data_IF_123864019260
#
_entry.id   IF_123864019260
#
_cell.length_a   1.000
_cell.length_b   1.000
_cell.length_c   1.000
_cell.angle_alpha   90.00
_cell.angle_beta   90.00
_cell.angle_gamma   90.00
#
_symmetry.space_group_name_H-M   'P 1'
#
loop_
_entity.id
_entity.type
_entity.pdbx_description
1 polymer ?
#
# COMPACT_ATOMS: atom_id res chain seq x y z
N UNK A 1 23.77 -0.08 -3.85
CA UNK A 1 23.75 0.21 -2.09
C UNK A 1 25.12 0.97 -2.15
N UNK A 2 25.85 0.45 -1.84
CA UNK A 2 27.28 1.18 -1.53
C UNK A 2 27.80 2.50 -1.73
N UNK A 3 26.90 2.96 -3.37
CA UNK A 3 27.76 3.96 -3.90
C UNK A 3 26.46 5.33 -3.62
N UNK A 4 25.08 4.64 -2.83
CA UNK A 4 23.85 5.60 -2.35
C UNK A 4 24.44 5.74 -0.89
N UNK A 5 24.80 4.96 0.18
CA UNK A 5 24.77 5.82 1.45
C UNK A 5 26.10 6.29 1.39
N UNK A 6 27.21 6.22 0.20
CA UNK A 6 28.55 6.86 0.39
C UNK A 6 28.41 8.02 0.25
N UNK A 7 27.49 8.50 -1.27
CA UNK A 7 26.59 9.67 -1.77
C UNK A 7 26.42 10.59 -0.06
N UNK A 8 25.47 9.65 1.12
CA UNK A 8 24.85 10.55 2.15
C UNK A 8 25.53 10.74 2.93
N UNK A 9 26.55 9.90 3.15
CA UNK A 9 27.68 10.16 4.24
C UNK A 9 28.36 11.23 3.63
N UNK A 10 28.76 11.58 2.81
CA UNK A 10 29.81 12.33 2.08
C UNK A 10 28.83 14.07 2.46
N UNK A 11 27.45 13.96 2.80
CA UNK A 11 26.86 15.25 2.86
C UNK A 11 26.64 15.37 3.96
N UNK A 12 26.58 15.24 4.90
CA UNK A 12 26.71 15.57 6.47
C UNK A 12 26.98 16.86 6.96
N UNK A 13 27.70 17.85 6.01
CA UNK A 13 28.06 19.04 6.53
C UNK A 13 26.94 19.73 5.97
N UNK A 14 26.76 19.49 4.03
CA UNK A 14 26.03 20.48 3.22
C UNK A 14 24.54 21.60 4.42
N UNK A 15 24.94 22.90 4.24
CA UNK A 15 23.57 23.46 4.97
C UNK A 15 22.58 23.47 3.53
N UNK A 16 22.46 23.10 2.58
CA UNK A 16 21.84 23.55 1.59
C UNK A 16 21.04 22.47 0.56
N UNK A 17 20.06 22.39 0.48
CA UNK A 17 19.18 21.29 -0.61
C UNK A 17 18.87 21.91 -1.21
N UNK A 18 19.25 21.22 -2.40
CA UNK A 18 19.19 21.30 -3.98
C UNK A 18 18.51 19.79 -4.62
N UNK A 19 17.81 19.82 -5.66
CA UNK A 19 17.21 19.16 -6.77
C UNK A 19 18.41 17.75 -6.72
N UNK A 20 19.41 17.50 -6.68
CA UNK A 20 20.05 16.52 -6.72
C UNK A 20 20.30 15.88 -5.24
N UNK A 21 20.21 16.41 -4.10
CA UNK A 21 19.58 15.96 -2.99
C UNK A 21 17.90 15.64 -2.86
N UNK A 22 17.42 15.85 -3.83
CA UNK A 22 16.03 15.17 -3.58
C UNK A 22 15.83 13.88 -4.50
N UNK A 23 17.05 14.13 -5.55
CA UNK A 23 16.68 12.52 -6.19
C UNK A 23 17.34 11.68 -5.80
N UNK A 24 18.51 12.21 -4.97
CA UNK A 24 19.06 10.66 -4.16
C UNK A 24 18.33 10.45 -2.88
N UNK A 25 17.42 10.95 -2.19
CA UNK A 25 16.50 10.31 -1.63
C UNK A 25 15.57 9.52 -2.26
N UNK A 26 14.57 10.02 -3.37
CA UNK A 26 13.95 9.27 -4.52
C UNK A 26 14.85 7.89 -4.77
N UNK A 27 15.93 7.67 -4.85
CA UNK A 27 16.63 6.66 -5.49
C UNK A 27 16.89 5.79 -4.22
N UNK A 28 17.01 6.30 -3.04
CA UNK A 28 17.75 5.47 -1.91
C UNK A 28 16.46 4.84 -1.63
N UNK A 29 15.27 6.19 -1.52
CA UNK A 29 13.74 5.01 -1.11
C UNK A 29 13.21 4.40 -2.24
N UNK A 30 13.18 4.22 -3.35
CA UNK A 30 13.06 2.90 -4.55
C UNK A 30 13.87 1.66 -4.25
N UNK A 31 15.30 2.03 -3.75
CA UNK A 31 15.81 0.58 -3.55
C UNK A 31 15.49 0.13 -2.45
N UNK A 32 15.08 0.88 -1.23
CA UNK A 32 14.71 0.33 0.20
C UNK A 32 13.41 -0.45 0.34
N UNK A 33 12.08 0.13 -0.74
CA UNK A 33 11.20 -0.24 -1.54
C UNK A 33 11.36 -1.79 -1.87
N UNK A 34 11.97 -1.80 -3.18
CA UNK A 34 12.60 -2.95 -4.01
C UNK A 34 13.27 -4.14 -2.54
N UNK A 35 14.07 -3.79 -2.02
CA UNK A 35 14.24 -4.70 -0.92
C UNK A 35 13.47 -5.20 0.29
N UNK A 36 12.25 -4.23 0.21
CA UNK A 36 11.42 -4.39 1.52
C UNK A 36 10.57 -6.01 1.41
N UNK A 37 10.53 -6.61 -0.03
CA UNK A 37 9.65 -7.53 -0.43
C UNK A 37 9.59 -9.13 0.67
N UNK A 38 8.41 -9.38 0.64
CA UNK A 38 8.51 -10.12 1.89
C UNK A 38 8.78 -11.65 1.97
N UNK A 39 9.83 -11.90 2.78
CA UNK A 39 10.56 -13.54 2.53
C UNK A 39 12.04 -13.17 2.00
N UNK A 40 12.49 -12.00 1.85
CA UNK A 40 13.42 -11.59 1.48
C UNK A 40 14.43 -10.80 3.00
N UNK A 41 15.58 -10.80 3.25
CA UNK A 41 16.63 -10.45 3.97
C UNK A 41 16.39 -9.35 4.37
N UNK A 42 15.29 -8.98 5.71
CA UNK A 42 14.90 -7.46 6.22
C UNK A 42 16.41 -6.24 6.33
N UNK A 43 17.56 -7.28 6.68
CA UNK A 43 18.78 -6.16 6.90
C UNK A 43 18.69 -5.49 6.26
N UNK A 44 19.32 -5.48 4.57
CA UNK A 44 19.39 -4.34 3.65
C UNK A 44 18.35 -3.52 3.79
N UNK A 45 17.38 -3.69 3.67
CA UNK A 45 16.30 -2.73 3.99
C UNK A 45 16.11 -2.40 5.19
N UNK A 46 16.54 -2.53 5.77
CA UNK A 46 16.21 -1.64 7.02
C UNK A 46 17.52 -0.20 7.09
N UNK A 47 18.93 -0.91 6.78
CA UNK A 47 19.78 0.08 6.71
C UNK A 47 19.60 1.15 5.51
N UNK A 48 18.87 0.82 4.67
CA UNK A 48 18.28 1.73 3.58
C UNK A 48 17.18 2.54 4.29
N UNK A 49 16.66 2.04 4.71
CA UNK A 49 15.84 2.87 5.34
C UNK A 49 15.93 4.01 6.64
N UNK A 50 16.64 3.36 7.20
CA UNK A 50 17.39 4.71 8.46
C UNK A 50 18.36 5.27 7.47
N UNK A 51 18.61 5.24 6.18
CA UNK A 51 19.47 6.31 5.24
C UNK A 51 18.60 7.40 4.94
N UNK A 52 17.27 6.82 4.53
CA UNK A 52 16.32 7.56 3.94
C UNK A 52 15.75 8.50 5.14
N UNK A 53 15.67 8.19 6.27
CA UNK A 53 15.07 8.92 7.26
C UNK A 53 16.22 10.18 7.93
N UNK A 54 17.44 9.48 7.76
CA UNK A 54 18.38 10.19 8.12
C UNK A 54 18.89 11.29 7.39
N UNK A 55 17.99 11.33 6.04
CA UNK A 55 18.45 12.29 4.68
C UNK A 55 17.16 12.86 4.67
N UNK A 56 15.89 12.59 5.01
CA UNK A 56 15.09 13.04 5.30
C UNK A 56 14.69 14.26 6.97
N UNK A 57 15.56 13.61 7.48
CA UNK A 57 15.81 14.65 8.79
C UNK A 57 16.52 16.12 8.38
N UNK A 58 17.95 15.16 7.44
CA UNK A 58 18.62 16.69 7.24
C UNK A 58 18.05 17.93 6.56
N UNK A 59 16.96 16.99 5.40
CA UNK A 59 16.62 18.31 4.60
C UNK A 59 15.99 18.84 5.43
N UNK A 60 14.60 18.29 6.58
CA UNK A 60 13.84 18.99 7.41
C UNK A 60 14.65 20.03 8.27
N UNK A 61 15.97 19.96 8.42
CA UNK A 61 17.59 20.92 9.49
C UNK A 61 17.11 22.15 8.36
N UNK A 62 17.13 22.20 6.77
CA UNK A 62 17.93 22.58 6.47
C UNK A 62 16.28 23.91 5.50
N UNK A 63 15.32 22.90 5.36
CA UNK A 63 13.91 23.19 4.84
C UNK A 63 13.03 22.85 5.44
N UNK A 64 12.47 23.55 6.44
CA UNK A 64 11.52 23.37 7.41
C UNK A 64 9.43 23.34 6.52
N UNK A 65 9.61 23.45 5.18
CA UNK A 65 8.31 22.84 4.30
C UNK A 65 9.04 22.67 2.99
N UNK A 66 9.64 21.45 3.03
CA UNK A 66 10.12 20.83 2.38
C UNK A 66 8.93 20.75 0.60
N UNK A 67 7.78 21.15 0.49
CA UNK A 67 6.98 21.34 -0.22
C UNK A 67 7.66 22.27 -1.47
N UNK A 68 8.29 23.66 -0.79
CA UNK A 68 8.44 24.79 -1.46
C UNK A 68 10.17 24.35 -2.70
N UNK A 69 10.42 22.94 -2.46
CA UNK A 69 11.45 22.36 -3.75
C UNK A 69 10.22 22.20 -4.65
N UNK A 70 9.23 22.18 -4.36
CA UNK A 70 7.95 22.23 -5.80
C UNK A 70 7.44 23.18 -6.87
N UNK A 71 7.71 24.08 -5.91
CA UNK A 71 6.93 25.65 -6.18
C UNK A 71 7.80 25.80 -7.24
N UNK A 72 6.87 25.97 -8.52
CA UNK A 72 7.97 26.27 -9.49
C UNK A 72 8.10 27.72 -9.72
N UNK A 73 9.59 27.81 -9.58
CA UNK A 73 10.83 28.92 -9.53
C UNK A 73 9.03 29.98 -10.56
N UNK A 74 9.10 30.98 -9.58
CA UNK A 74 7.88 32.03 -9.70
C UNK A 74 9.03 32.50 -10.94
N UNK A 75 9.18 32.34 -11.76
CA UNK A 75 9.72 32.97 -13.00
C UNK A 75 9.34 34.24 -12.90
N UNK A 76 9.97 35.58 -12.51
CA UNK A 76 10.02 36.81 -11.62
C UNK A 76 9.80 37.11 -13.84
N UNK A 77 8.99 37.04 -14.09
CA UNK A 77 9.26 37.91 -15.61
C UNK A 77 8.73 39.34 -15.06
N UNK A 78 9.75 40.01 -14.19
CA UNK A 78 10.28 41.11 -14.77
C UNK A 78 9.98 41.77 -16.04
N UNK A 79 9.05 41.53 -16.59
CA UNK A 79 8.89 42.29 -17.99
C UNK A 79 8.10 43.71 -17.17
N UNK A 80 8.95 44.40 -17.37
CA UNK A 80 9.50 45.91 -17.36
C UNK A 80 9.34 45.65 -18.89
N UNK A 81 7.78 45.52 -19.17
CA UNK A 81 7.40 46.29 -20.51
C UNK A 81 6.40 46.82 -20.01
N UNK A 82 6.27 48.08 -19.65
CA UNK A 82 6.06 49.42 -19.95
C UNK A 82 4.53 49.22 -21.24
N UNK A 83 2.87 48.93 -21.07
CA UNK A 83 2.63 49.22 -21.76
C UNK A 83 2.66 50.30 -22.91
N UNK A 84 3.15 50.16 -23.63
CA UNK A 84 3.06 51.36 -24.45
C UNK A 84 1.46 51.42 -25.29
N UNK A 85 1.06 52.50 -24.98
CA UNK A 85 -0.40 52.68 -25.78
C UNK A 85 -1.59 52.29 -26.45
N UNK A 86 -0.93 51.62 -27.64
CA UNK A 86 -0.93 51.17 -28.91
C UNK A 86 -2.22 49.74 -28.65
N UNK A 87 -2.12 49.09 -27.93
CA UNK A 87 -3.41 48.56 -27.74
C UNK A 87 -5.05 48.58 -26.99
N UNK A 88 -5.30 49.96 -27.81
CA UNK A 88 -7.04 50.51 -27.83
C UNK A 88 -7.58 49.79 -29.32
N UNK A 89 -7.45 48.44 -29.57
CA UNK A 89 -8.39 47.73 -30.56
C UNK A 89 -9.08 47.28 -30.29
N UNK A 90 -10.35 46.92 -29.92
CA UNK A 90 -11.38 45.71 -29.23
C UNK A 90 -12.69 45.30 -30.95
N UNK A 91 -11.32 44.48 -31.17
CA UNK A 91 -12.10 43.76 -32.49
C UNK A 91 -11.39 42.89 -32.80
N UNK A 92 -11.42 41.99 -32.65
CA UNK A 92 -11.07 40.25 -33.48
C UNK A 92 -10.98 38.41 -32.31
N UNK A 93 -12.53 38.23 -33.02
CA UNK A 93 -12.27 36.63 -33.11
C UNK A 93 -11.19 35.86 -32.33
N UNK A 94 -12.29 34.92 -31.99
CA UNK A 94 -11.73 33.89 -31.32
C UNK A 94 -12.11 32.51 -31.77
N UNK A 95 -12.19 32.59 -33.10
CA UNK A 95 -12.82 31.13 -33.98
C UNK A 95 -11.21 31.40 -35.07
N UNK A 96 -10.47 30.03 -34.57
CA UNK A 96 -9.73 29.55 -36.18
C UNK A 96 -8.87 28.50 -34.91
N UNK A 97 -9.20 27.28 -35.31
CA UNK A 97 -8.03 25.85 -35.16
C UNK A 97 -6.75 26.16 -35.65
N UNK A 98 -5.93 26.14 -35.42
CA UNK A 98 -4.56 26.30 -35.73
C UNK A 98 -4.28 24.61 -35.72
N UNK A 99 -4.61 23.94 -36.24
CA UNK A 99 -4.03 23.21 -36.83
C UNK A 99 -3.06 23.62 -38.52
N UNK A 100 -1.75 23.45 -38.65
CA UNK A 100 -1.13 23.56 -39.91
C UNK A 100 -0.20 25.27 -39.49
N UNK A 101 1.17 24.54 -39.37
CA UNK A 101 2.59 25.33 -39.11
C UNK A 101 3.56 24.29 -39.02
N UNK A 102 4.16 23.99 -40.06
CA UNK A 102 5.28 23.76 -40.78
C UNK A 102 6.19 22.46 -40.39
N UNK A 103 6.11 21.29 -41.09
CA UNK A 103 7.17 20.42 -41.14
C UNK A 103 8.30 21.16 -41.51
N UNK A 104 9.55 21.33 -40.93
CA UNK A 104 10.86 21.37 -40.91
C UNK A 104 11.47 20.33 -40.64
N UNK A 105 12.09 19.29 -41.92
CA UNK A 105 13.01 18.48 -42.14
C UNK A 105 14.34 18.89 -41.60
N UNK A 106 14.89 18.93 -40.22
CA UNK A 106 16.03 19.91 -39.80
C UNK A 106 16.60 18.89 -38.62
N UNK A 107 17.64 18.38 -38.63
CA UNK A 107 18.72 17.38 -38.12
C UNK A 107 18.76 18.16 -36.73
N UNK A 108 17.96 17.37 -35.89
CA UNK A 108 18.49 17.52 -34.25
C UNK A 108 18.73 16.34 -33.95
N UNK A 109 20.16 16.08 -34.06
CA UNK A 109 21.35 15.59 -32.64
C UNK A 109 21.48 16.31 -31.66
N UNK A 110 20.99 16.12 -30.70
CA UNK A 110 20.57 16.63 -29.58
C UNK A 110 19.76 16.74 -28.52
N UNK A 111 19.86 15.70 -28.08
CA UNK A 111 18.28 15.36 -26.92
C UNK A 111 18.06 16.48 -25.97
N UNK A 112 16.96 17.46 -26.64
CA UNK A 112 16.27 17.89 -25.75
C UNK A 112 16.40 17.20 -24.35
N UNK A 113 16.36 17.80 -23.34
CA UNK A 113 16.14 16.90 -21.74
C UNK A 113 14.66 17.12 -21.92
N UNK A 114 14.27 15.98 -21.97
CA UNK A 114 13.02 15.81 -21.62
C UNK A 114 12.64 16.50 -19.93
N UNK A 115 11.59 17.16 -20.43
CA UNK A 115 11.14 18.02 -19.40
C UNK A 115 10.43 16.67 -17.96
N UNK A 116 10.83 16.62 -17.13
CA UNK A 116 10.24 15.64 -15.82
C UNK A 116 9.27 16.28 -15.51
N UNK A 117 8.06 15.73 -15.74
CA UNK A 117 7.11 15.90 -14.73
C UNK A 117 7.12 16.84 -13.24
N UNK A 118 6.57 17.58 -13.61
CA UNK A 118 6.36 18.40 -11.90
C UNK A 118 6.23 17.53 -11.03
N UNK A 119 6.21 17.49 -10.02
CA UNK A 119 6.46 16.47 -8.79
C UNK A 119 5.67 17.37 -7.82
N UNK A 120 4.81 15.99 -7.17
CA UNK A 120 3.61 17.04 -6.48
C UNK A 120 4.78 17.81 -4.93
N UNK A 121 3.67 18.94 -4.73
CA UNK A 121 4.05 19.42 -3.36
C UNK A 121 4.39 18.22 -2.08
N UNK A 122 3.17 17.16 -1.78
CA UNK A 122 3.32 15.71 -1.05
C UNK A 122 4.45 15.30 -1.25
N UNK A 123 5.25 15.00 -2.17
CA UNK A 123 6.08 14.26 -2.80
C UNK A 123 6.84 14.07 -1.42
N UNK A 124 7.33 14.69 -1.06
CA UNK A 124 8.58 14.63 -0.06
C UNK A 124 7.99 13.88 1.50
N UNK A 125 6.81 14.20 1.50
CA UNK A 125 5.90 13.76 2.73
C UNK A 125 5.26 12.17 2.46
N UNK A 126 5.16 11.90 1.23
CA UNK A 126 4.54 10.68 1.15
C UNK A 126 6.25 9.68 1.13
N UNK A 127 7.09 10.13 0.76
CA UNK A 127 8.51 9.07 1.35
C UNK A 127 8.99 8.82 2.80
N UNK A 128 8.36 10.23 3.10
CA UNK A 128 8.92 9.76 4.93
C UNK A 128 8.13 9.03 4.96
N UNK A 129 6.89 9.57 5.21
CA UNK A 129 5.52 9.15 5.57
C UNK A 129 5.88 7.01 5.59
N UNK A 130 6.33 6.57 4.39
CA UNK A 130 6.42 5.63 3.18
C UNK A 130 7.73 4.68 4.22
N UNK A 131 8.80 5.72 4.29
CA UNK A 131 9.73 5.25 4.96
C UNK A 131 9.71 4.63 6.72
N UNK A 132 9.27 5.73 7.45
CA UNK A 132 8.20 4.80 8.72
C UNK A 132 7.30 4.29 9.06
N UNK A 133 6.52 4.01 7.96
CA UNK A 133 5.39 2.68 7.97
C UNK A 133 6.34 1.45 7.67
N UNK A 134 6.93 1.01 6.88
CA UNK A 134 7.89 0.29 6.13
C UNK A 134 8.97 -0.06 7.46
N UNK A 135 9.82 0.89 8.42
CA UNK A 135 10.17 0.51 9.33
C UNK A 135 9.48 -0.34 10.51
N UNK A 136 7.92 0.14 10.52
CA UNK A 136 6.87 0.29 11.48
C UNK A 136 6.84 -1.41 11.34
N UNK A 137 6.58 -1.77 9.98
CA UNK A 137 6.19 -3.44 9.76
C UNK A 137 7.29 -4.20 9.99
N UNK A 138 8.54 -3.76 9.44
CA UNK A 138 9.69 -4.51 10.11
C UNK A 138 9.85 -4.64 11.71
N UNK A 139 9.82 -3.47 12.27
CA UNK A 139 9.48 -3.97 14.14
C UNK A 139 8.54 -4.77 13.95
N UNK A 140 7.40 -5.11 14.02
CA UNK A 140 6.00 -5.47 14.11
C UNK A 140 6.41 -7.09 13.63
N UNK A 141 7.45 -7.04 12.61
CA UNK A 141 7.73 -8.61 11.82
C UNK A 141 8.90 -9.25 12.76
N UNK A 142 9.72 -8.64 13.03
CA UNK A 142 11.19 -8.95 13.57
C UNK A 142 12.15 -7.17 14.06
N UNK A 143 11.53 -7.19 15.60
CA UNK A 143 12.41 -5.70 16.08
C UNK A 143 13.99 -6.20 16.20
N UNK A 144 14.05 -7.39 16.25
CA UNK A 144 15.39 -7.84 16.33
C UNK A 144 16.48 -7.35 15.35
N UNK A 145 16.13 -7.16 14.21
CA UNK A 145 16.85 -6.73 12.75
C UNK A 145 16.93 -5.49 13.32
N UNK A 146 16.01 -4.22 13.78
CA UNK A 146 16.09 -2.73 13.62
C UNK A 146 17.18 -3.04 14.97
N UNK A 147 17.56 -3.59 15.84
CA UNK A 147 18.39 -3.81 17.20
C UNK A 147 19.82 -3.84 16.79
N UNK A 148 19.87 -4.38 15.67
CA UNK A 148 21.35 -4.90 15.03
C UNK A 148 21.94 -4.02 14.56
N UNK A 149 21.12 -3.43 13.56
CA UNK A 149 21.84 -2.06 13.12
C UNK A 149 21.62 -0.76 13.37
N UNK A 150 20.88 -0.48 14.70
CA UNK A 150 20.56 0.32 15.97
C UNK A 150 21.65 0.78 16.20
N UNK A 151 22.71 1.21 16.16
CA UNK A 151 24.32 2.32 17.13
C UNK A 151 23.48 3.34 17.07
N UNK A 152 22.37 3.95 17.06
CA UNK A 152 21.96 5.06 17.14
C UNK A 152 20.84 5.28 18.00
N UNK A 153 20.49 5.70 18.60
CA UNK A 153 19.65 6.12 19.70
C UNK A 153 18.21 6.83 19.58
N UNK A 154 17.54 5.81 18.63
CA UNK A 154 16.12 6.33 18.07
C UNK A 154 15.41 5.06 19.39
N UNK A 155 13.83 5.54 19.60
CA UNK A 155 13.23 4.67 20.69
C UNK A 155 13.15 3.25 19.87
N UNK A 156 13.97 2.59 19.89
CA UNK A 156 13.71 0.81 19.71
C UNK A 156 12.46 0.31 20.64
N UNK A 157 11.23 0.76 19.74
CA UNK A 157 9.85 0.24 20.11
C UNK A 157 8.89 1.45 20.95
N UNK A 158 7.96 0.97 20.91
CA UNK A 158 6.91 -0.12 19.79
C UNK A 158 6.87 0.57 18.34
N UNK A 159 6.34 -0.40 17.57
CA UNK A 159 6.31 -0.32 16.05
C UNK A 159 5.24 0.88 15.83
N UNK A 160 4.15 0.77 16.85
CA UNK A 160 2.62 2.00 16.68
C UNK A 160 3.44 3.56 16.78
N UNK A 161 4.85 3.83 17.77
CA UNK A 161 5.38 4.87 17.06
C UNK A 161 5.48 5.43 15.68
N UNK A 162 6.22 4.71 15.09
CA UNK A 162 6.61 4.90 13.62
C UNK A 162 5.55 4.68 13.26
N UNK A 163 4.71 4.11 12.80
CA UNK A 163 2.72 3.70 11.90
C UNK A 163 2.16 5.54 12.61
N UNK A 164 1.79 6.12 14.01
CA UNK A 164 1.82 7.05 14.22
C UNK A 164 2.57 8.52 13.52
N UNK A 165 4.11 8.43 13.96
CA UNK A 165 4.97 9.20 13.28
C UNK A 165 4.61 9.41 11.23
N UNK A 166 4.16 8.34 10.98
CA UNK A 166 4.13 8.40 9.45
C UNK A 166 2.56 9.24 9.34
N UNK A 167 1.44 8.66 10.55
CA UNK A 167 -0.14 9.53 9.97
C UNK A 167 0.42 10.90 9.94
N UNK A 168 1.26 11.23 11.27
CA UNK A 168 1.88 12.86 11.58
C UNK A 168 1.74 13.25 10.13
N UNK A 169 2.92 12.76 9.56
CA UNK A 169 3.54 13.42 7.98
C UNK A 169 2.78 13.14 6.95
N UNK A 170 1.95 12.19 6.79
CA UNK A 170 0.63 12.59 6.09
C UNK A 170 -0.15 13.36 6.50
N UNK A 171 -0.83 13.67 7.94
CA UNK A 171 -1.73 14.75 7.73
C UNK A 171 -0.96 15.84 7.87
N UNK A 172 0.39 16.18 8.13
CA UNK A 172 1.14 17.47 7.20
C UNK A 172 1.00 17.46 5.78
N UNK A 173 1.08 16.82 5.16
CA UNK A 173 0.99 17.00 3.76
C UNK A 173 -0.46 17.25 2.97
N UNK A 174 -1.01 16.88 3.96
CA UNK A 174 -2.63 16.86 3.40
C UNK A 174 -3.08 18.52 4.18
N UNK A 175 -2.39 18.85 4.67
CA UNK A 175 -2.28 20.56 5.19
C UNK A 175 -1.74 21.16 4.44
N UNK A 176 -1.13 21.08 3.35
CA UNK A 176 -0.26 22.01 2.80
C UNK A 176 -0.46 23.17 2.09
N UNK A 177 -0.45 24.39 1.86
CA UNK A 177 -1.46 25.30 1.74
C UNK A 177 -1.61 24.72 -0.08
N UNK A 178 -2.88 24.98 -0.47
CA UNK A 178 -3.32 24.56 -1.65
C UNK A 178 -3.22 25.86 -2.81
N UNK A 179 -2.02 26.06 -3.21
CA UNK A 179 -1.45 26.89 -4.14
C UNK A 179 -2.64 28.03 -4.61
N UNK A 180 -3.15 29.09 -4.62
CA UNK A 180 -4.26 30.17 -4.50
C UNK A 180 -3.72 30.27 -5.55
N UNK A 181 -3.83 29.75 -7.18
CA UNK A 181 -2.94 30.16 -8.34
C UNK A 181 -4.85 30.71 -8.54
N UNK A 182 -4.79 32.01 -8.77
CA UNK A 182 -5.26 33.23 -9.18
C UNK A 182 -5.67 33.04 -10.90
N UNK A 183 -5.40 32.14 -10.89
CA UNK A 183 -5.96 31.93 -12.47
C UNK A 183 -7.35 30.93 -12.73
N UNK A 184 -8.19 31.94 -12.69
CA UNK A 184 -9.54 31.65 -12.81
C UNK A 184 -10.26 31.39 -13.99
N UNK A 185 -9.40 30.29 -14.82
CA UNK A 185 -9.31 29.68 -16.33
C UNK A 185 -9.45 28.69 -16.26
N UNK A 186 -9.05 27.38 -15.13
CA UNK A 186 -8.82 26.26 -15.80
C UNK A 186 -9.50 25.28 -14.41
N UNK A 187 -11.17 25.55 -14.52
CA UNK A 187 -11.92 24.87 -13.37
C UNK A 187 -12.38 23.28 -13.39
N UNK A 188 -11.05 22.72 -13.67
CA UNK A 188 -11.63 21.35 -13.81
C UNK A 188 -10.08 20.67 -14.04
N UNK A 189 -8.97 20.68 -13.44
CA UNK A 189 -7.72 20.23 -12.78
C UNK A 189 -8.41 19.99 -11.60
N UNK A 190 -8.81 18.73 -11.18
CA UNK A 190 -8.81 18.18 -9.96
C UNK A 190 -7.71 18.15 -9.11
N UNK A 191 -7.08 18.93 -7.86
CA UNK A 191 -6.21 18.74 -7.68
C UNK A 191 -5.87 17.38 -6.94
N UNK A 192 -4.83 17.01 -8.18
CA UNK A 192 -4.43 15.78 -8.18
C UNK A 192 -3.50 14.89 -7.10
N UNK A 193 -4.22 14.06 -6.41
CA UNK A 193 -3.81 13.62 -4.95
C UNK A 193 -2.82 12.92 -5.07
N UNK A 194 -1.87 12.82 -4.37
CA UNK A 194 -1.18 11.81 -4.46
C UNK A 194 -1.45 10.48 -3.79
N UNK A 195 -1.46 9.32 -4.80
CA UNK A 195 -2.25 7.92 -4.59
C UNK A 195 -1.30 7.27 -3.99
N UNK A 196 -0.10 7.73 -4.18
CA UNK A 196 0.94 6.53 -3.11
C UNK A 196 0.81 7.20 -1.72
N UNK A 197 1.00 8.18 -1.67
CA UNK A 197 0.34 8.80 0.06
C UNK A 197 -0.89 8.11 0.56
N UNK A 198 -2.11 7.96 -0.16
CA UNK A 198 -3.14 7.71 0.11
C UNK A 198 -3.15 6.18 0.19
N UNK A 199 -2.48 5.13 -0.38
CA UNK A 199 -2.51 4.33 -0.23
C UNK A 199 -1.40 4.18 1.24
N UNK A 200 -0.39 4.36 0.82
CA UNK A 200 0.17 3.59 2.63
C UNK A 200 -0.36 4.49 3.90
N UNK A 201 -1.18 5.72 3.79
CA UNK A 201 -1.98 5.97 5.27
C UNK A 201 -2.48 4.72 5.32
N UNK A 202 -3.88 4.67 4.19
CA UNK A 202 -4.42 3.83 4.23
C UNK A 202 -3.96 2.18 5.09
N UNK A 203 -2.97 1.93 4.71
CA UNK A 203 -2.20 0.60 5.04
C UNK A 203 -1.90 0.90 6.72
N UNK A 204 -0.97 1.90 6.92
CA UNK A 204 -0.74 2.57 8.35
C UNK A 204 -2.05 2.57 9.20
N UNK A 205 -3.14 2.78 8.64
CA UNK A 205 -4.22 2.51 9.54
C UNK A 205 -4.64 1.10 9.69
N UNK A 206 -4.44 -0.30 8.71
CA UNK A 206 -4.65 -1.49 8.96
C UNK A 206 -3.20 -2.28 9.53
N UNK A 207 -2.50 -1.80 9.89
CA UNK A 207 -1.17 -1.90 10.64
C UNK A 207 -1.51 -1.55 12.35
N UNK A 208 -2.40 -0.31 12.38
CA UNK A 208 -2.87 -0.35 13.64
C UNK A 208 -3.67 -0.32 14.42
N UNK A 209 -4.87 -0.91 13.12
CA UNK A 209 -6.30 -1.85 13.71
C UNK A 209 -5.78 -3.23 14.80
N UNK A 210 -4.61 -3.66 13.28
CA UNK A 210 -4.15 -5.21 13.92
C UNK A 210 -3.29 -5.25 15.36
N UNK A 211 -2.70 -3.81 15.45
CA UNK A 211 -2.11 -3.62 16.87
C UNK A 211 -2.94 -3.46 17.82
N UNK A 212 -4.57 -2.76 17.56
CA UNK A 212 -5.36 -2.24 18.26
C UNK A 212 -5.73 -3.79 18.99
N UNK A 213 -5.92 -4.75 17.65
CA UNK A 213 -6.43 -6.33 17.90
C UNK A 213 -5.73 -7.03 18.86
N UNK A 214 -4.18 -6.78 18.95
CA UNK A 214 -3.30 -7.50 19.83
C UNK A 214 -3.29 -7.12 21.10
N UNK A 215 -3.20 -5.95 21.53
CA UNK A 215 -3.64 -4.87 22.81
C UNK A 215 -5.26 -5.77 23.15
N UNK A 216 -6.04 -5.59 22.17
CA UNK A 216 -7.44 -6.23 22.79
C UNK A 216 -7.89 -7.53 23.11
N UNK A 217 -6.48 -7.91 22.79
CA UNK A 217 -6.73 -9.97 22.73
C UNK A 217 -6.16 -9.86 24.57
N UNK A 218 -5.80 -9.26 25.36
CA UNK A 218 -4.89 -9.46 26.32
C UNK A 218 -6.03 -8.83 27.46
N UNK A 219 -6.59 -7.48 27.02
CA UNK A 219 -6.96 -6.80 28.11
C UNK A 219 -7.83 -5.97 27.24
N UNK A 220 -9.20 -6.44 27.45
CA UNK A 220 -10.63 -6.15 26.28
C UNK A 220 -10.59 -4.86 26.19
N UNK A 221 -10.65 -3.76 27.21
CA UNK A 221 -10.15 -2.27 27.31
C UNK A 221 -8.81 -1.60 27.11
N UNK A 222 -8.23 -2.47 26.66
CA UNK A 222 -6.93 -1.87 26.37
C UNK A 222 -6.53 -0.69 25.30
N UNK A 223 -6.42 0.17 24.63
CA UNK A 223 -6.34 0.82 23.55
C UNK A 223 -4.89 1.18 23.41
N UNK A 224 -4.57 1.58 21.86
CA UNK A 224 -3.34 1.81 21.49
C UNK A 224 -2.59 3.19 22.54
N UNK A 225 -1.52 3.17 22.39
CA UNK A 225 -1.19 4.66 23.01
C UNK A 225 -0.67 5.38 22.37
N UNK A 226 -1.86 6.23 21.67
CA UNK A 226 -2.14 7.33 21.02
C UNK A 226 -2.16 8.53 22.20
N UNK A 227 -2.32 8.38 23.62
CA UNK A 227 -2.59 9.59 23.96
C UNK A 227 -1.60 10.69 24.75
N UNK A 228 -0.24 9.74 24.37
CA UNK A 228 0.74 11.48 24.58
C UNK A 228 0.91 12.10 23.54
N UNK A 229 0.80 13.04 23.16
CA UNK A 229 0.69 13.71 21.83
C UNK A 229 1.67 14.39 21.90
N UNK A 230 3.08 14.71 23.53
CA UNK A 230 4.25 14.05 23.48
C UNK A 230 5.35 13.01 23.34
N UNK A 231 5.92 13.06 22.42
CA UNK A 231 7.07 12.01 22.34
C UNK A 231 7.59 11.84 23.20
N UNK A 232 7.79 10.51 23.77
CA UNK A 232 8.35 10.00 25.09
C UNK A 232 9.62 11.10 25.27
N UNK A 233 9.58 11.41 27.03
CA UNK A 233 10.68 12.29 26.91
C UNK A 233 11.93 11.95 26.93
N UNK A 234 12.22 10.87 26.37
CA UNK A 234 13.60 10.44 25.92
C UNK A 234 14.06 10.15 24.68
N UNK A 235 13.19 10.75 23.73
CA UNK A 235 13.79 10.97 22.18
C UNK A 235 14.82 11.98 22.19
N UNK A 236 16.07 11.55 21.73
CA UNK A 236 16.83 12.08 21.33
C UNK A 236 17.00 13.57 20.62
N UNK A 237 16.83 14.55 21.37
CA UNK A 237 16.55 16.09 20.33
C UNK A 237 16.78 16.11 18.65
N UNK A 238 17.38 15.01 18.44
CA UNK A 238 18.44 14.99 17.15
C UNK A 238 17.89 13.71 16.69
N UNK A 239 16.93 13.25 17.08
CA UNK A 239 15.75 12.42 16.06
C UNK A 239 15.00 12.80 15.20
N UNK A 240 14.51 11.69 14.11
CA UNK A 240 13.25 12.28 13.23
C UNK A 240 12.27 12.30 13.75
N UNK A 241 11.99 12.15 14.81
CA UNK A 241 10.47 11.72 15.64
C UNK A 241 10.14 13.54 16.18
N UNK A 242 11.25 14.12 16.49
CA UNK A 242 11.39 15.09 16.93
C UNK A 242 11.52 16.00 15.66
N UNK A 243 11.88 15.87 14.66
CA UNK A 243 11.51 16.85 13.13
C UNK A 243 9.91 16.90 13.12
N UNK A 244 9.54 15.54 12.62
CA UNK A 244 8.04 15.18 12.65
C UNK A 244 6.90 15.86 13.87
N UNK A 245 7.62 16.05 15.19
CA UNK A 245 6.53 16.46 15.69
C UNK A 245 6.71 17.91 15.51
N UNK A 246 8.02 18.30 15.51
CA UNK A 246 7.69 19.74 14.31
C UNK A 246 7.22 20.27 14.23
N UNK A 247 6.54 19.27 12.92
CA UNK A 247 6.03 19.61 11.50
C UNK A 247 4.28 19.67 12.12
N UNK A 248 4.09 18.71 13.41
CA UNK A 248 2.65 19.06 13.48
C UNK A 248 1.96 19.69 12.88
N UNK A 249 0.08 19.84 12.59
CA UNK A 249 -0.77 20.72 13.09
C UNK A 249 -0.97 20.60 14.42
N UNK A 250 -1.44 21.76 14.78
CA UNK A 250 -2.22 22.32 15.97
C UNK A 250 -3.00 21.55 16.56
N UNK A 251 -4.27 20.97 15.65
CA UNK A 251 -5.00 19.77 16.01
C UNK A 251 -4.72 18.91 15.07
N UNK A 252 -4.08 17.72 16.16
CA UNK A 252 -4.17 16.18 14.93
C UNK A 252 -5.12 15.34 15.16
N UNK A 253 -5.33 14.68 14.26
CA UNK A 253 -6.23 13.63 14.17
C UNK A 253 -6.17 12.32 15.38
N UNK A 254 -5.09 12.54 15.65
CA UNK A 254 -4.18 11.40 16.56
C UNK A 254 -5.18 10.99 18.41
N UNK A 255 -6.17 12.73 18.42
CA UNK A 255 -6.83 12.74 19.75
C UNK A 255 -8.63 11.63 19.58
N UNK A 256 -8.74 11.27 17.94
CA UNK A 256 -9.52 10.72 17.17
C UNK A 256 -9.08 8.83 17.54
N UNK A 257 -8.06 9.07 16.98
CA UNK A 257 -7.52 7.58 16.99
C UNK A 257 -7.08 7.04 18.28
N UNK A 258 -7.17 7.54 19.67
CA UNK A 258 -6.88 6.82 21.24
C UNK A 258 -8.49 6.40 21.18
N UNK A 259 -9.39 6.45 20.53
CA UNK A 259 -10.88 6.25 20.99
C UNK A 259 -11.01 5.26 20.14
N UNK A 260 -10.78 4.65 18.64
CA UNK A 260 -10.76 4.29 17.45
C UNK A 260 -10.91 2.55 17.89
N UNK A 261 -12.15 2.15 17.62
CA UNK A 261 -11.41 0.76 17.70
C UNK A 261 -11.16 0.00 16.36
N UNK A 262 -10.55 -1.14 16.20
CA UNK A 262 -10.00 -1.81 15.08
C UNK A 262 -11.17 -1.45 13.88
N UNK A 263 -12.36 -1.55 13.98
CA UNK A 263 -13.25 -1.74 12.79
C UNK A 263 -13.47 0.00 12.25
N UNK A 264 -13.21 0.73 13.32
CA UNK A 264 -13.09 1.95 13.04
C UNK A 264 -11.80 2.26 12.13
N UNK A 265 -10.60 1.76 12.71
CA UNK A 265 -9.64 2.33 11.78
C UNK A 265 -9.56 1.32 10.75
N UNK A 266 -10.35 0.66 9.82
CA UNK A 266 -10.40 -0.01 8.66
C UNK A 266 -11.65 1.02 7.93
N UNK A 267 -12.44 1.53 8.81
CA UNK A 267 -13.22 2.55 7.89
C UNK A 267 -12.03 3.91 7.15
N UNK A 268 -11.39 4.37 8.13
CA UNK A 268 -10.86 4.90 8.58
C UNK A 268 -9.43 4.53 6.83
N UNK A 269 -8.96 3.40 6.65
CA UNK A 269 -8.17 3.15 5.65
C UNK A 269 -8.50 2.77 4.90
N UNK A 270 -10.14 1.93 4.63
CA UNK A 270 -11.18 2.19 3.22
C UNK A 270 -11.09 3.22 2.56
N UNK A 271 -11.26 4.52 3.56
CA UNK A 271 -11.73 5.77 2.79
C UNK A 271 -10.31 6.50 1.94
N UNK A 272 -8.78 6.01 2.88
CA UNK A 272 -7.90 6.47 2.14
C UNK A 272 -7.41 5.37 0.51
N UNK A 273 -7.95 3.80 0.70
CA UNK A 273 -8.12 2.81 0.06
C UNK A 273 -8.63 3.76 -1.29
N UNK A 274 -9.89 3.94 -1.16
CA UNK A 274 -10.94 4.67 -2.27
C UNK A 274 -10.27 5.51 -3.17
N UNK A 275 -9.50 6.61 -2.06
CA UNK A 275 -8.80 7.48 -2.61
C UNK A 275 -7.45 7.37 -3.69
N UNK A 276 -7.07 6.55 -3.04
CA UNK A 276 -5.39 6.76 -3.51
C UNK A 276 -5.70 5.06 -4.91
N UNK A 277 -7.15 4.46 -4.76
CA UNK A 277 -6.88 3.22 -6.36
C UNK A 277 -7.64 4.13 -7.54
N UNK A 278 -8.35 5.05 -6.93
CA UNK A 278 -9.08 6.28 -7.99
C UNK A 278 -8.22 6.61 -9.02
N UNK A 279 -7.01 7.28 -8.09
CA UNK A 279 -6.00 8.16 -8.74
C UNK A 279 -4.61 7.36 -9.01
N UNK A 280 -4.83 6.19 -8.88
CA UNK A 280 -3.89 4.86 -9.31
C UNK A 280 -3.66 4.90 -10.57
N UNK A 281 -2.31 5.03 -11.20
CA UNK A 281 -2.06 4.56 -12.98
C UNK A 281 -2.99 3.19 -13.20
N UNK A 282 -3.50 3.26 -14.30
CA UNK A 282 -4.77 2.51 -14.79
C UNK A 282 -3.65 1.75 -15.92
N UNK A 283 -3.84 0.28 -16.17
CA UNK A 283 -2.92 -0.14 -17.11
C UNK A 283 -4.00 0.04 -18.45
N UNK A 284 -3.15 0.85 -19.48
CA UNK A 284 -3.68 0.81 -20.85
C UNK A 284 -4.45 0.16 -21.12
N UNK A 285 -5.83 0.06 -21.53
CA UNK A 285 -6.19 -1.19 -22.48
C UNK A 285 -5.48 -1.36 -23.68
N UNK A 286 -4.57 -2.48 -23.74
CA UNK A 286 -3.89 -2.53 -25.06
C UNK A 286 -4.33 -2.36 -26.65
N UNK A 287 -5.53 -2.24 -26.39
CA UNK A 287 -6.62 -2.19 -28.22
C UNK A 287 -6.88 -0.82 -28.24
N UNK A 288 -6.68 0.23 -27.14
CA UNK A 288 -7.28 1.46 -27.56
C UNK A 288 -6.66 2.01 -28.16
N UNK A 289 -6.89 2.73 -29.54
CA UNK A 289 -6.44 3.73 -30.63
C UNK A 289 -5.72 5.08 -29.89
N UNK A 290 -4.45 4.57 -30.24
CA UNK A 290 -3.67 5.68 -30.07
C UNK A 290 -3.62 6.96 -30.43
N UNK A 291 -4.83 8.03 -29.40
CA UNK A 291 -4.85 8.87 -29.31
C UNK A 291 -3.36 10.15 -28.90
N UNK A 292 -3.32 10.60 -29.85
CA UNK A 292 -1.87 11.44 -29.17
C UNK A 292 -2.75 12.31 -28.32
N UNK A 293 -2.73 12.21 -26.79
CA UNK A 293 -2.98 13.36 -25.71
C UNK A 293 -1.30 13.45 -25.03
N UNK A 294 -1.41 14.29 -24.27
CA UNK A 294 -0.01 14.75 -23.71
C UNK A 294 0.63 13.50 -22.69
N UNK A 295 1.30 12.98 -22.97
CA UNK A 295 2.12 11.83 -22.67
C UNK A 295 1.86 11.56 -21.60
N UNK A 296 1.36 10.54 -20.92
CA UNK A 296 1.36 10.10 -19.60
C UNK A 296 2.76 10.15 -18.78
N UNK A 297 2.20 10.52 -17.34
CA UNK A 297 2.99 10.31 -16.21
C UNK A 297 3.95 8.96 -16.39
N UNK A 298 5.23 9.52 -16.45
CA UNK A 298 6.15 7.93 -16.59
C UNK A 298 5.74 7.10 -15.39
N UNK A 299 5.24 6.57 -15.19
CA UNK A 299 4.51 5.35 -14.06
C UNK A 299 5.93 4.77 -13.82
N UNK A 300 6.44 4.63 -12.65
CA UNK A 300 7.47 4.33 -11.99
C UNK A 300 7.22 2.86 -12.07
N UNK A 301 8.87 3.11 -12.87
CA UNK A 301 8.78 1.15 -13.91
C UNK A 301 8.96 0.33 -12.59
N UNK A 302 8.78 0.08 -11.31
CA UNK A 302 8.97 -0.52 -10.44
C UNK A 302 7.25 -0.80 -9.73
N UNK A 303 6.41 0.15 -10.06
CA UNK A 303 4.82 0.20 -9.84
C UNK A 303 4.23 -0.68 -10.44
N UNK A 304 3.51 -1.79 -9.45
CA UNK A 304 2.43 -2.77 -9.82
C UNK A 304 1.19 -2.43 -9.30
N UNK A 305 0.31 -1.74 -9.98
CA UNK A 305 -1.14 -2.00 -9.50
C UNK A 305 -1.81 -2.91 -8.94
N UNK A 306 -1.47 -4.32 -9.73
CA UNK A 306 -1.99 -5.74 -8.74
C UNK A 306 -1.35 -5.75 -7.48
N UNK A 307 0.11 -5.73 -7.41
CA UNK A 307 0.51 -5.59 -6.33
C UNK A 307 0.25 -5.11 -5.15
N UNK A 308 0.48 -4.02 -5.23
CA UNK A 308 -0.66 -2.89 -4.47
C UNK A 308 -2.22 -3.56 -4.00
N UNK A 309 -2.48 -3.56 -4.45
CA UNK A 309 -4.14 -4.14 -4.84
C UNK A 309 -3.94 -5.34 -3.84
N UNK A 310 -2.77 -6.30 -4.29
CA UNK A 310 -2.51 -7.58 -3.51
C UNK A 310 -2.53 -7.54 -2.03
N UNK A 311 -1.40 -6.43 -2.20
CA UNK A 311 -0.82 -6.19 -0.48
C UNK A 311 -2.06 -5.57 0.29
N UNK A 312 -3.03 -4.47 -0.23
CA UNK A 312 -4.33 -4.32 0.80
C UNK A 312 -5.18 -4.82 0.57
N UNK A 313 -5.56 -5.74 0.06
CA UNK A 313 -6.78 -7.09 0.63
C UNK A 313 -6.11 -8.08 1.24
N UNK A 314 -4.75 -8.30 1.14
CA UNK A 314 -4.05 -9.44 2.32
C UNK A 314 -4.02 -8.54 3.52
N UNK A 315 -3.38 -7.35 3.48
CA UNK A 315 -3.82 -7.09 4.99
C UNK A 315 -4.90 -6.72 5.72
N UNK A 316 -5.70 -5.80 4.97
CA UNK A 316 -6.95 -6.40 5.60
C UNK A 316 -7.59 -7.23 6.10
N UNK A 317 -7.23 -8.86 4.91
CA UNK A 317 -7.71 -10.23 5.42
C UNK A 317 -7.42 -10.11 6.83
N UNK A 318 -6.12 -9.92 7.16
CA UNK A 318 -5.20 -10.28 8.13
C UNK A 318 -5.91 -9.46 10.03
N UNK A 319 -6.35 -8.52 9.17
CA UNK A 319 -6.87 -7.77 10.39
C UNK A 319 -8.49 -8.21 10.52
N UNK A 320 -8.89 -8.73 9.55
CA UNK A 320 -10.74 -8.76 9.44
C UNK A 320 -10.65 -10.26 9.85
N UNK A 321 -9.61 -10.94 9.75
CA UNK A 321 -9.87 -12.89 10.33
C UNK A 321 -10.39 -12.50 11.90
N UNK A 322 -9.18 -11.37 12.89
CA UNK A 322 -8.75 -11.30 14.40
C UNK A 322 -9.61 -10.02 14.99
N UNK A 323 -10.58 -9.94 14.20
CA UNK A 323 -12.21 -8.66 14.84
C UNK A 323 -12.93 -10.12 15.42
N UNK A 324 -13.59 -9.30 16.80
CA UNK A 324 -14.16 -10.39 17.87
C UNK A 324 -15.94 -10.29 16.87
N UNK A 325 -16.02 -9.54 16.20
CA UNK A 325 -17.64 -9.77 15.71
C UNK A 325 -17.38 -9.99 14.65
N UNK A 326 -17.90 -11.80 14.92
CA UNK A 326 -18.31 -12.62 13.27
C UNK A 326 -18.75 -11.83 11.88
N UNK A 327 -19.96 -10.86 12.33
CA UNK A 327 -20.84 -9.91 11.14
C UNK A 327 -19.45 -8.82 10.34
N UNK A 328 -18.77 -8.63 11.37
CA UNK A 328 -17.52 -7.30 11.32
C UNK A 328 -16.25 -8.39 10.42
N UNK A 329 -16.18 -9.27 11.06
CA UNK A 329 -15.30 -10.16 10.17
C UNK A 329 -15.77 -10.70 8.86
N UNK A 330 -16.65 -11.22 8.71
CA UNK A 330 -17.53 -11.32 7.13
C UNK A 330 -17.98 -9.62 6.46
N UNK A 331 -17.88 -8.81 6.98
CA UNK A 331 -18.17 -7.61 6.07
C UNK A 331 -16.67 -7.02 5.79
N UNK A 332 -15.63 -7.14 6.63
CA UNK A 332 -14.24 -6.90 6.35
C UNK A 332 -13.67 -7.45 5.37
N UNK A 333 -14.43 -8.84 5.56
CA UNK A 333 -13.00 -9.96 4.39
C UNK A 333 -14.22 -9.97 2.97
N UNK A 334 -15.29 -9.38 2.94
CA UNK A 334 -15.84 -8.90 1.42
C UNK A 334 -15.13 -7.71 1.11
N UNK A 335 -14.89 -6.49 1.93
CA UNK A 335 -14.01 -5.65 1.26
C UNK A 335 -12.34 -5.89 1.21
N UNK A 336 -11.84 -6.89 1.49
CA UNK A 336 -10.44 -7.34 0.95
C UNK A 336 -10.58 -8.18 -0.35
N UNK A 337 -11.53 -8.83 -0.29
CA UNK A 337 -11.76 -9.77 -1.74
C UNK A 337 -12.04 -9.28 -2.68
N UNK A 338 -13.04 -7.38 -2.13
CA UNK A 338 -13.13 -6.95 -3.45
C UNK A 338 -11.99 -5.99 -3.83
N UNK A 339 -11.26 -5.65 -3.05
CA UNK A 339 -9.63 -5.26 -3.92
C UNK A 339 -9.02 -6.47 -4.46
N UNK A 340 -8.73 -7.81 -3.90
CA UNK A 340 -7.64 -8.88 -4.31
C UNK A 340 -9.28 -8.81 -5.78
N UNK A 341 -10.27 -8.61 -5.61
CA UNK A 341 -11.01 -9.05 -7.43
C UNK A 341 -10.44 -8.16 -8.18
N UNK A 342 -10.19 -6.95 -7.83
CA UNK A 342 -9.60 -5.64 -8.94
C UNK A 342 -7.98 -5.73 -9.64
N UNK A 343 -7.51 -6.90 -8.80
CA UNK A 343 -6.01 -6.87 -9.71
C UNK A 343 -5.98 -7.75 -10.98
N UNK A 344 -7.15 -8.45 -11.71
CA UNK A 344 -7.40 -9.08 -12.66
C UNK A 344 -6.75 -10.19 -13.00
N UNK A 345 -6.94 -11.17 -11.89
CA UNK A 345 -5.96 -12.26 -11.43
C UNK A 345 -5.87 -13.46 -12.56
N UNK A 346 -7.49 -13.23 -13.80
CA UNK A 346 -7.35 -14.14 -14.71
C UNK A 346 -6.92 -13.88 -16.03
N UNK A 347 -6.41 -12.19 -16.31
CA UNK A 347 -6.01 -12.16 -17.20
C UNK A 347 -4.44 -12.15 -17.40
N UNK A 348 -3.97 -12.06 -15.93
CA UNK A 348 -2.60 -12.19 -15.69
C UNK A 348 -1.71 -13.57 -15.85
N UNK A 349 -2.46 -14.60 -15.89
CA UNK A 349 -2.33 -15.65 -15.97
C UNK A 349 -2.46 -16.03 -17.37
N UNK A 350 -3.26 -15.43 -18.03
CA UNK A 350 -2.92 -16.20 -19.60
C UNK A 350 -1.74 -15.35 -20.47
N UNK A 351 -1.19 -14.56 -20.10
CA UNK A 351 -0.17 -13.81 -20.57
C UNK A 351 1.27 -13.95 -19.98
N UNK A 352 1.39 -14.60 -18.71
CA UNK A 352 2.58 -15.01 -18.04
C UNK A 352 3.34 -16.38 -18.72
N UNK A 353 3.26 -16.70 -20.14
CA UNK A 353 3.79 -18.04 -20.58
C UNK A 353 5.14 -17.67 -21.24
N UNK A 354 5.80 -16.26 -20.57
CA UNK A 354 7.30 -15.70 -20.58
C UNK A 354 7.67 -15.99 -19.03
N UNK A 355 8.64 -16.96 -19.09
CA UNK A 355 9.33 -17.50 -18.27
C UNK A 355 10.25 -16.36 -17.17
N UNK A 356 9.71 -15.13 -17.33
CA UNK A 356 10.53 -14.38 -16.21
C UNK A 356 9.99 -13.83 -15.49
N UNK A 357 8.26 -14.46 -15.36
CA UNK A 357 7.69 -13.86 -13.89
C UNK A 357 7.47 -14.91 -13.04
N UNK A 358 7.76 -15.38 -12.53
CA UNK A 358 7.65 -16.72 -11.42
C UNK A 358 7.42 -15.86 -10.20
N UNK A 359 7.50 -14.49 -9.64
CA UNK A 359 7.18 -13.76 -8.66
C UNK A 359 5.68 -13.24 -9.04
N UNK A 360 5.33 -12.64 -10.11
CA UNK A 360 3.90 -12.66 -10.81
C UNK A 360 2.89 -13.67 -10.45
N UNK A 361 2.88 -15.11 -10.50
CA UNK A 361 2.58 -16.20 -10.11
C UNK A 361 2.54 -17.03 -9.18
N UNK A 362 3.75 -16.21 -8.34
CA UNK A 362 3.49 -16.58 -6.44
C UNK A 362 2.70 -15.33 -6.32
N UNK A 363 2.67 -14.58 -6.30
CA UNK A 363 1.50 -13.03 -5.94
C UNK A 363 0.38 -13.49 -6.33
N UNK A 364 -0.01 -13.88 -7.45
CA UNK A 364 -1.29 -14.21 -7.96
C UNK A 364 -1.82 -14.95 -7.50
N UNK A 365 -1.48 -16.36 -7.53
CA UNK A 365 -1.37 -17.35 -6.35
C UNK A 365 -1.81 -17.28 -4.40
N UNK A 366 -0.66 -16.31 -4.29
CA UNK A 366 -0.88 -16.03 -2.89
C UNK A 366 -2.85 -15.21 -2.81
N UNK A 367 -2.51 -14.04 -3.66
CA UNK A 367 -3.96 -13.38 -3.86
C UNK A 367 -5.08 -14.33 -4.23
N UNK A 368 -5.00 -15.54 -4.92
CA UNK A 368 -5.91 -16.48 -4.96
C UNK A 368 -6.41 -16.96 -3.54
N UNK A 369 -5.31 -17.41 -2.95
CA UNK A 369 -5.69 -18.00 -1.74
C UNK A 369 -6.34 -17.11 -0.70
N UNK A 370 -5.69 -15.81 -0.76
CA UNK A 370 -6.54 -14.69 0.24
C UNK A 370 -8.19 -14.84 -0.29
N UNK A 371 -8.58 -14.42 -1.70
CA UNK A 371 -9.71 -15.10 -1.62
C UNK A 371 -10.27 -15.88 -0.97
N UNK A 372 -9.99 -16.66 -1.67
CA UNK A 372 -10.29 -18.45 -0.69
C UNK A 372 -10.74 -17.94 1.03
N UNK A 373 -9.52 -17.43 1.04
CA UNK A 373 -9.93 -17.19 3.08
C UNK A 373 -11.04 -16.07 2.69
N UNK A 374 -11.15 -15.46 2.79
CA UNK A 374 -12.04 -14.17 2.48
C UNK A 374 -13.37 -14.69 2.89
N UNK A 375 -13.80 -15.61 1.07
CA UNK A 375 -15.35 -16.17 1.45
C UNK A 375 -15.06 -17.22 2.13
N UNK A 376 -13.96 -17.72 2.90
CA UNK A 376 -13.99 -18.92 4.10
C UNK A 376 -14.85 -18.31 5.68
N UNK A 377 -14.40 -17.21 5.60
CA UNK A 377 -14.57 -16.56 6.95
C UNK A 377 -16.23 -15.84 6.75
N UNK A 378 -16.46 -15.76 5.61
CA UNK A 378 -17.77 -14.81 5.19
C UNK A 378 -18.60 -16.52 5.36
N UNK A 379 -18.55 -17.87 4.68
CA UNK A 379 -18.84 -18.71 4.79
C UNK A 379 -19.40 -19.01 6.49
N UNK A 380 -18.26 -18.85 6.81
CA UNK A 380 -18.00 -19.35 8.84
C UNK A 380 -18.81 -18.43 9.56
N UNK A 381 -19.35 -17.26 9.10
CA UNK A 381 -20.05 -16.27 10.01
C UNK A 381 -21.60 -16.84 9.63
N UNK A 382 -22.24 -17.16 8.02
CA UNK A 382 -23.03 -17.34 7.98
C UNK A 382 -24.06 -18.75 8.53
N UNK A 383 -22.25 -20.05 8.78
CA UNK A 383 -22.82 -21.52 9.46
C UNK A 383 -22.89 -20.67 10.94
N UNK A 384 -22.41 -20.32 11.44
CA UNK A 384 -22.39 -20.00 13.00
C UNK A 384 -24.00 -19.92 13.45
N UNK A 385 -24.50 -18.98 12.63
CA UNK A 385 -26.13 -17.99 12.72
C UNK A 385 -26.97 -19.69 12.31
N UNK A 386 -26.51 -20.66 12.13
CA UNK A 386 -27.54 -21.88 12.48
C UNK A 386 -27.51 -22.58 13.20
N UNK A 387 -26.48 -22.56 14.00
CA UNK A 387 -26.68 -23.35 15.27
C UNK A 387 -28.04 -22.93 16.21
N UNK A 388 -28.76 -23.91 15.93
CA UNK A 388 -30.39 -23.66 17.27
C UNK A 388 -31.55 -23.54 15.93
N UNK A 389 -31.18 -23.29 15.04
CA UNK A 389 -32.59 -23.09 13.87
C UNK A 389 -32.80 -23.87 13.71
N UNK A 390 -34.88 -24.25 13.44
CA UNK A 390 -35.31 -25.20 13.65
C UNK A 390 -35.18 -25.09 12.01
N UNK A 391 -35.41 -25.69 11.02
CA UNK A 391 -35.03 -25.89 9.14
C UNK A 391 -33.88 -25.67 9.54
N UNK A 392 -33.09 -25.79 9.42
CA UNK A 392 -31.51 -24.91 9.24
C UNK A 392 -30.69 -25.05 8.01
N UNK A 393 -31.07 -25.45 7.61
CA UNK A 393 -30.49 -26.46 6.21
C UNK A 393 -31.15 -25.76 4.77
N UNK A 394 -32.26 -25.38 5.19
CA UNK A 394 -33.40 -24.70 3.87
C UNK A 394 -33.15 -23.21 4.53
N UNK A 395 -32.79 -22.98 5.27
CA UNK A 395 -32.74 -21.68 5.59
C UNK A 395 -32.05 -20.54 4.55
N UNK A 396 -32.31 -19.01 4.37
CA UNK A 396 -31.62 -18.23 3.65
C UNK A 396 -29.99 -17.84 4.32
N UNK A 397 -29.68 -18.35 5.12
CA UNK A 397 -28.21 -18.42 5.60
C UNK A 397 -27.58 -19.01 5.32
N UNK A 398 -27.74 -20.74 5.33
CA UNK A 398 -27.41 -21.70 4.75
C UNK A 398 -27.64 -21.72 2.94
N UNK A 399 -28.48 -20.81 2.77
CA UNK A 399 -28.18 -20.71 1.63
C UNK A 399 -26.60 -19.86 1.15
N UNK A 400 -26.51 -18.75 1.66
CA UNK A 400 -25.48 -17.74 1.43
C UNK A 400 -24.15 -18.65 2.42
N UNK A 401 -24.33 -19.17 3.12
CA UNK A 401 -23.29 -19.86 3.29
C UNK A 401 -22.66 -20.94 2.80
N UNK A 402 -23.44 -21.98 1.68
CA UNK A 402 -23.38 -22.66 0.43
C UNK A 402 -22.62 -21.63 -0.47
N UNK A 403 -23.39 -20.76 -0.65
CA UNK A 403 -22.44 -20.27 -1.65
C UNK A 403 -21.57 -19.45 -1.37
N UNK A 404 -20.91 -18.72 -0.18
CA UNK A 404 -19.88 -18.27 0.26
C UNK A 404 -18.84 -19.07 0.10
N UNK A 405 -19.38 -20.73 1.01
CA UNK A 405 -17.86 -21.60 0.55
C UNK A 405 -17.54 -22.55 -0.21
N UNK A 406 -18.38 -22.41 -1.69
CA UNK A 406 -18.36 -23.04 -2.68
C UNK A 406 -17.18 -21.62 -3.57
N UNK A 407 -17.77 -20.51 -3.45
CA UNK A 407 -16.12 -19.25 -3.85
C UNK A 407 -14.69 -20.16 -2.97
N UNK A 408 -15.16 -20.21 -1.42
CA UNK A 408 -14.09 -20.61 -1.00
C UNK A 408 -13.26 -21.41 -1.62
N UNK A 409 -13.79 -22.56 -1.72
CA UNK A 409 -13.53 -24.05 -2.17
C UNK A 409 -12.82 -23.96 -3.84
N UNK A 410 -13.33 -22.85 -4.79
CA UNK A 410 -13.04 -22.67 -5.89
C UNK A 410 -11.74 -22.34 -5.63
N UNK A 411 -11.97 -20.78 -4.83
CA UNK A 411 -10.37 -19.96 -5.29
C UNK A 411 -9.56 -20.63 -4.85
N UNK A 412 -9.80 -21.68 -3.32
CA UNK A 412 -8.82 -22.33 -2.66
C UNK A 412 -7.93 -23.79 -3.53
N UNK A 413 -8.61 -24.31 -4.09
CA UNK A 413 -8.89 -25.23 -5.55
C UNK A 413 -7.97 -25.13 -6.23
N UNK A 414 -7.83 -23.67 -6.63
CA UNK A 414 -7.01 -22.85 -8.09
C UNK A 414 -5.81 -22.40 -7.23
N UNK A 415 -5.54 -22.12 -6.37
CA UNK A 415 -4.84 -22.00 -5.23
C UNK A 415 -3.53 -23.59 -4.63
N UNK A 416 -4.13 -24.30 -4.25
CA UNK A 416 -3.52 -25.81 -4.30
C UNK A 416 -3.01 -26.30 -5.16
N UNK A 417 -1.40 -25.45 -5.55
CA UNK A 417 -0.91 -26.09 -6.57
C UNK A 417 0.68 -27.41 -5.70
N UNK A 418 1.47 -27.66 -6.26
CA UNK A 418 2.21 -28.27 -6.03
C UNK A 418 3.05 -28.73 -4.68
N UNK A 419 2.74 -26.95 -3.51
CA UNK A 419 3.83 -26.38 -2.98
C UNK A 419 3.02 -25.80 -1.88
N UNK A 420 1.59 -26.12 -1.80
CA UNK A 420 0.18 -25.22 -1.33
C UNK A 420 0.11 -26.24 0.46
N UNK A 421 0.80 -26.57 0.91
CA UNK A 421 0.34 -26.78 2.34
C UNK A 421 -0.67 -26.41 3.33
N UNK A 422 -0.06 -25.00 3.22
CA UNK A 422 -1.23 -24.11 4.29
C UNK A 422 -2.12 -23.52 3.45
N UNK A 423 -2.11 -23.80 1.94
CA UNK A 423 -3.86 -23.77 1.38
C UNK A 423 -4.53 -25.07 1.50
N UNK A 424 -4.19 -26.17 1.61
CA UNK A 424 -4.79 -27.62 1.86
C UNK A 424 -5.64 -27.37 3.19
N UNK A 425 -4.96 -27.06 3.99
CA UNK A 425 -5.87 -27.13 5.43
C UNK A 425 -7.22 -26.24 5.52
N UNK A 426 -7.10 -25.36 4.66
CA UNK A 426 -8.14 -23.98 4.27
C UNK A 426 -8.85 -24.73 3.93
N UNK A 427 -8.46 -25.58 2.42
CA UNK A 427 -9.43 -26.01 1.57
C UNK A 427 -10.62 -27.24 1.88
N UNK A 428 -9.80 -28.29 2.52
CA UNK A 428 -9.97 -29.12 3.06
C UNK A 428 -11.45 -28.70 4.02
N UNK A 429 -11.00 -27.78 5.25
CA UNK A 429 -12.00 -27.13 6.01
C UNK A 429 -13.65 -26.69 5.35
N UNK A 430 -13.23 -25.62 4.04
CA UNK A 430 -14.11 -24.99 3.48
C UNK A 430 -14.65 -26.30 2.46
N UNK A 431 -14.56 -27.86 2.40
CA UNK A 431 -15.07 -28.57 1.79
C UNK A 431 -16.07 -29.27 2.55
N UNK A 432 -15.02 -29.56 4.17
CA UNK A 432 -16.20 -30.13 5.04
C UNK A 432 -17.32 -29.46 6.08
N UNK A 433 -16.90 -28.05 5.67
CA UNK A 433 -18.35 -26.88 5.85
C UNK A 433 -19.04 -27.00 4.90
N UNK A 434 -18.37 -27.02 3.54
CA UNK A 434 -19.87 -27.28 2.67
C UNK A 434 -20.36 -28.91 2.41
N UNK A 435 -20.11 -29.34 2.92
CA UNK A 435 -20.48 -31.19 2.74
C UNK A 435 -21.77 -31.17 3.80
N UNK A 436 -21.05 -30.64 5.42
CA UNK A 436 -21.60 -30.31 6.73
C UNK A 436 -22.99 -29.36 5.80
N UNK A 437 -23.03 -29.02 5.44
CA UNK A 437 -24.39 -28.04 4.65
C UNK A 437 -25.49 -28.40 3.58
N UNK A 438 -24.70 -29.53 3.17
CA UNK A 438 -25.51 -30.43 1.70
C UNK A 438 -26.34 -31.00 1.91
N UNK A 439 -27.79 -30.57 0.95
CA UNK A 439 -28.44 -31.58 1.87
C UNK A 439 -28.61 -32.89 0.53
N UNK A 440 -28.52 -32.87 -0.58
CA UNK A 440 -28.33 -33.84 -1.23
C UNK A 440 -27.17 -34.94 -1.23
N UNK A 441 -27.29 -35.82 -0.66
CA UNK A 441 -26.67 -36.98 0.07
C UNK A 441 -25.73 -37.82 -1.33
N UNK A 442 -25.78 -37.53 -2.33
CA UNK A 442 -24.18 -37.77 -3.56
C UNK A 442 -23.19 -36.78 -3.70
N UNK A 443 -24.54 -34.88 -3.81
CA UNK A 443 -23.01 -34.11 -3.58
C UNK A 443 -22.13 -34.36 -2.57
N UNK A 444 -22.90 -34.28 -1.56
CA UNK A 444 -21.81 -34.33 -0.09
C UNK A 444 -21.45 -35.65 0.49
N UNK A 445 -21.31 -36.55 -0.02
CA UNK A 445 -20.79 -37.82 -0.43
C UNK A 445 -19.31 -37.42 -1.46
N UNK A 446 -19.33 -36.87 -2.24
CA UNK A 446 -18.55 -36.57 -3.42
C UNK A 446 -17.36 -35.38 -2.62
N UNK A 447 -18.22 -34.35 -2.32
CA UNK A 447 -17.32 -33.27 -1.34
C UNK A 447 -16.39 -34.31 0.03
N UNK A 448 -17.00 -35.05 0.43
CA UNK A 448 -15.91 -35.64 1.42
C UNK A 448 -15.03 -37.12 0.87
N UNK A 449 -15.28 -37.41 -0.33
CA UNK A 449 -14.47 -37.78 -1.62
C UNK A 449 -13.41 -36.96 -1.64
N UNK A 450 -13.99 -36.29 -2.30
CA UNK A 450 -12.26 -34.88 -2.52
C UNK A 450 -11.52 -34.79 -0.94
N UNK A 451 -12.13 -34.56 0.05
CA UNK A 451 -11.34 -34.18 1.13
C UNK A 451 -10.27 -35.63 1.40
N UNK A 452 -11.11 -36.47 1.69
CA UNK A 452 -10.49 -38.01 1.17
C UNK A 452 -8.97 -38.41 0.59
N UNK A 453 -9.20 -37.98 -1.21
CA UNK A 453 -7.85 -37.90 -1.92
C UNK A 453 -6.80 -36.86 -1.61
N UNK A 454 -7.53 -35.48 -1.38
CA UNK A 454 -6.13 -34.54 -0.82
C UNK A 454 -5.53 -34.12 0.61
N UNK A 455 -5.68 -36.01 1.35
CA UNK A 455 -4.83 -36.05 2.44
C UNK A 455 -3.72 -37.45 2.06
N UNK A 456 -4.56 -38.19 0.91
CA UNK A 456 -3.17 -38.69 0.63
C UNK A 456 -2.22 -38.69 0.08
N UNK A 457 -2.25 -37.77 -1.07
CA UNK A 457 -1.16 -37.30 -1.68
C UNK A 457 0.08 -36.38 -1.32
N UNK A 458 0.56 -36.84 0.59
CA UNK A 458 1.38 -36.62 1.19
C UNK A 458 2.26 -38.21 1.34
N UNK A 459 3.01 -38.83 0.70
CA UNK A 459 3.35 -39.60 1.10
C UNK A 459 4.88 -38.90 2.17
N UNK A 460 4.98 -38.83 3.24
CA UNK A 460 5.58 -38.66 3.55
C UNK A 460 7.38 -39.03 3.33
N UNK A 461 7.92 -38.65 2.72
CA UNK A 461 9.53 -38.56 2.56
C UNK A 461 9.80 -39.79 4.27
N UNK A 462 9.78 -40.85 4.10
CA UNK A 462 10.03 -41.40 4.83
C UNK A 462 11.54 -41.29 5.12
N UNK A 463 12.01 -40.96 6.34
CA UNK A 463 13.79 -40.44 6.66
C UNK A 463 14.21 -42.05 6.39
N UNK A 464 14.69 -41.37 5.40
CA UNK A 464 15.92 -42.53 4.89
C UNK A 464 16.93 -42.73 5.84
N UNK A 465 16.55 -43.75 6.93
CA UNK A 465 17.19 -44.55 7.87
C UNK A 465 18.44 -45.25 7.12
N UNK A 466 19.63 -43.95 7.51
CA UNK A 466 20.98 -44.86 6.97
C UNK A 466 21.21 -45.73 7.98
N UNK A 467 20.58 -46.86 7.89
CA UNK A 467 21.10 -47.89 8.18
C UNK A 467 22.66 -48.60 7.72
N UNK A 468 23.57 -47.32 8.62
CA UNK A 468 25.46 -47.53 8.43
C UNK A 468 25.45 -49.41 9.34
N UNK A 469 25.90 -50.28 9.00
CA UNK A 469 26.54 -51.38 9.28
C UNK A 469 27.05 -52.03 8.74
N UNK A 470 28.43 -52.60 9.02
CA UNK A 470 28.99 -52.62 9.54
C UNK A 470 30.68 -52.27 8.67
#
# INVERSE_FOLDING_TARGET
>A
MDHLLANVAAKTDKRECDLVDWQILKDLCAEANERYEPGDELAPATELLFAVLHECKRILSILPDPSLLFEPEKQQVYDFVTPTQERLYPFRDWTLSSSDIRSSPGNSLAGSPQASSPELPTAFHALLGTALFLLGNIIDCDATVVLSHSAQREPLQPAIAYWLAALDVFETAENLPKGSDNSHHSSSETEKEDWRMALVWGRTFVSLARAQLACTRDEPYARLPVADPHLPRNIARDSIFTAVAAMRPSVTARTSLARADAAELLVLAQDHFMRGILHMPHPRATDAPAIPGPSHEQTDPSFSRARELAAIGTEMLGAAERLRSPTERAYWARQADFHLAQMGTEEIAADASQRDNADLVRRSKSATAARGRCWLVVGRTHTAALVGEKGGLESRDAAKARDALGKAVSFLEKATGTDGADVQALYTEALLSLASLTLDGRTREGLYARVALGTVSHPSESDGMNVDGP
#
